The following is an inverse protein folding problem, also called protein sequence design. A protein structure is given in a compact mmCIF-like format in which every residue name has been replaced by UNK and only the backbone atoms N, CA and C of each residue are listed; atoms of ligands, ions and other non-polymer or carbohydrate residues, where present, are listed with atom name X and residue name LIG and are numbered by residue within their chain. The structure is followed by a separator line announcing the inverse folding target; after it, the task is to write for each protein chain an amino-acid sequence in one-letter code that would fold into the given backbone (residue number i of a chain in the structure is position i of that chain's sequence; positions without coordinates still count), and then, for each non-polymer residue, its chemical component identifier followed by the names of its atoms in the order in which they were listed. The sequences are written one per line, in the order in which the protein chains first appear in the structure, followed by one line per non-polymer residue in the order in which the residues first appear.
data_IF_705267261456
#
_entry.id   IF_705267261456
#
_cell.length_a   1.000
_cell.length_b   1.000
_cell.length_c   1.000
_cell.angle_alpha   90.00
_cell.angle_beta   90.00
_cell.angle_gamma   90.00
#
_symmetry.space_group_name_H-M   'P 1'
#
loop_
_entity.id
_entity.type
_entity.pdbx_description
1 polymer ?
#
# COMPACT_ATOMS: atom_id res chain seq x y z
N UNK A 1 1.69 -72.77 9.68
CA UNK A 1 0.76 -71.64 8.82
C UNK A 1 1.20 -70.44 8.91
N UNK A 2 1.90 -70.40 7.41
CA UNK A 2 1.43 -69.07 6.58
C UNK A 2 0.96 -68.01 6.56
N UNK A 3 1.28 -67.25 5.68
CA UNK A 3 0.59 -65.68 5.55
C UNK A 3 1.56 -64.81 6.63
N UNK A 4 2.52 -63.86 5.97
CA UNK A 4 2.80 -62.90 5.39
C UNK A 4 3.67 -62.34 4.88
N UNK A 5 3.57 -61.76 3.45
CA UNK A 5 4.57 -62.02 2.60
C UNK A 5 3.88 -60.82 1.95
N UNK A 6 4.57 -59.49 1.59
CA UNK A 6 4.51 -58.64 -0.02
C UNK A 6 3.64 -57.05 0.88
N UNK A 7 4.84 -56.57 1.12
CA UNK A 7 4.82 -55.06 0.97
C UNK A 7 5.38 -54.23 -0.36
N UNK A 8 4.36 -54.32 -1.58
CA UNK A 8 4.59 -53.91 -2.42
C UNK A 8 3.22 -52.65 -2.88
N UNK A 9 4.18 -51.47 -3.26
CA UNK A 9 4.20 -50.06 -4.00
C UNK A 9 2.43 -49.73 -4.40
N UNK A 10 1.93 -48.67 -3.75
CA UNK A 10 1.05 -48.22 -4.66
C UNK A 10 1.20 -47.20 -4.56
N UNK A 11 1.11 -46.16 -5.75
CA UNK A 11 0.51 -44.45 -5.72
C UNK A 11 1.15 -43.31 -5.61
N UNK A 12 2.42 -42.96 -6.40
CA UNK A 12 2.83 -41.43 -6.49
C UNK A 12 1.61 -40.91 -7.29
N UNK A 13 0.70 -39.89 -6.28
CA UNK A 13 -0.32 -39.11 -7.29
C UNK A 13 0.15 -37.80 -7.43
N UNK A 14 1.22 -38.03 -8.77
CA UNK A 14 1.57 -36.63 -8.87
C UNK A 14 0.42 -35.34 -8.96
N UNK A 15 -0.79 -34.58 -8.61
CA UNK A 15 -1.45 -34.02 -8.83
C UNK A 15 -0.66 -32.91 -9.82
N UNK A 16 -0.80 -32.73 -11.36
CA UNK A 16 -0.19 -32.16 -12.15
C UNK A 16 -1.78 -30.95 -12.16
N UNK A 17 -1.62 -29.93 -11.49
CA UNK A 17 -2.08 -28.62 -11.42
C UNK A 17 -1.99 -28.13 -12.71
N UNK A 18 -3.25 -27.88 -13.35
CA UNK A 18 -3.02 -27.26 -14.97
C UNK A 18 -3.81 -25.64 -14.27
N UNK A 19 -2.40 -24.72 -14.14
CA UNK A 19 -2.54 -23.56 -13.68
C UNK A 19 -3.62 -23.15 -14.99
N UNK A 20 -5.00 -23.17 -14.77
CA UNK A 20 -5.69 -22.50 -15.86
C UNK A 20 -5.28 -20.58 -15.98
N UNK A 21 -4.55 -20.30 -16.42
CA UNK A 21 -4.52 -18.99 -17.28
C UNK A 21 -5.46 -18.77 -17.81
N UNK A 22 -6.50 -18.03 -17.09
CA UNK A 22 -7.43 -17.57 -17.74
C UNK A 22 -7.09 -15.80 -18.37
N UNK A 23 -6.74 -15.87 -19.67
CA UNK A 23 -6.80 -14.88 -20.48
C UNK A 23 -7.84 -14.39 -20.83
N UNK A 24 -7.54 -13.39 -19.51
CA UNK A 24 -8.59 -12.41 -19.74
C UNK A 24 -9.07 -11.91 -21.30
N UNK A 25 -10.35 -11.88 -21.95
CA UNK A 25 -9.64 -11.48 -23.33
C UNK A 25 -9.94 -9.69 -23.01
N UNK A 26 -9.10 -9.18 -24.28
CA UNK A 26 -9.10 -7.78 -23.84
C UNK A 26 -10.99 -7.45 -24.06
N UNK A 27 -10.47 -6.36 -23.10
CA UNK A 27 -12.12 -5.83 -22.95
C UNK A 27 -11.56 -4.03 -23.87
N UNK A 28 -12.81 -3.97 -24.62
CA UNK A 28 -12.22 -2.75 -25.16
C UNK A 28 -12.14 -1.41 -24.45
N UNK A 29 -10.78 -1.15 -23.81
CA UNK A 29 -10.93 -0.12 -22.98
C UNK A 29 -11.36 1.20 -23.61
N UNK A 30 -11.54 1.33 -24.39
CA UNK A 30 -11.81 3.21 -25.34
C UNK A 30 -12.80 3.38 -24.91
N UNK A 31 -13.76 2.80 -24.05
CA UNK A 31 -15.02 3.72 -23.82
C UNK A 31 -15.57 3.35 -22.61
N UNK A 32 -14.72 3.31 -21.00
CA UNK A 32 -14.96 3.44 -19.90
C UNK A 32 -15.03 4.77 -19.91
N UNK A 33 -16.64 5.50 -18.93
CA UNK A 33 -16.23 6.80 -18.22
C UNK A 33 -14.80 6.50 -17.54
N UNK A 34 -14.17 8.35 -17.50
CA UNK A 34 -13.48 8.08 -16.24
C UNK A 34 -13.73 8.20 -14.92
N UNK A 35 -14.96 8.81 -14.67
CA UNK A 35 -15.41 8.71 -13.33
C UNK A 35 -15.50 7.24 -12.53
N UNK A 36 -15.54 6.55 -13.50
CA UNK A 36 -15.38 4.92 -12.98
C UNK A 36 -14.15 4.89 -12.94
N UNK A 37 -12.90 5.01 -13.38
CA UNK A 37 -11.42 5.03 -13.78
C UNK A 37 -11.58 5.53 -12.52
N UNK A 38 -11.44 6.70 -12.04
CA UNK A 38 -11.04 7.50 -11.12
C UNK A 38 -11.80 7.23 -9.80
N UNK A 39 -12.81 6.86 -9.80
CA UNK A 39 -13.57 5.83 -8.87
C UNK A 39 -12.62 4.46 -8.34
N UNK A 40 -12.63 3.73 -9.37
CA UNK A 40 -11.79 2.46 -9.00
C UNK A 40 -10.28 2.95 -8.23
N UNK A 41 -9.82 4.07 -8.66
CA UNK A 41 -8.23 3.93 -7.99
C UNK A 41 -8.48 4.90 -7.00
N UNK A 42 -9.45 5.41 -6.78
CA UNK A 42 -9.40 5.68 -5.20
C UNK A 42 -9.61 4.82 -4.49
N UNK A 43 -10.64 3.98 -5.01
CA UNK A 43 -11.08 2.74 -4.24
C UNK A 43 -9.44 2.06 -3.67
N UNK A 44 -8.95 1.60 -4.86
CA UNK A 44 -7.56 1.20 -4.64
C UNK A 44 -6.62 1.69 -3.90
N UNK A 45 -6.29 2.63 -3.96
CA UNK A 45 -5.48 3.78 -3.11
C UNK A 45 -6.12 3.71 -1.71
N UNK A 46 -7.37 3.78 -1.48
CA UNK A 46 -7.65 4.04 0.10
C UNK A 46 -8.10 1.98 0.73
N UNK A 47 -7.66 0.99 -0.02
CA UNK A 47 -7.43 -0.01 0.43
C UNK A 47 -5.81 -0.36 0.51
N UNK A 48 -4.97 0.07 -0.31
CA UNK A 48 -3.65 -0.14 -0.17
C UNK A 48 -2.99 -0.35 1.15
N UNK A 49 -1.51 -1.04 1.16
CA UNK A 49 -0.97 -1.01 2.44
C UNK A 49 -0.75 0.46 3.66
N UNK A 50 -0.53 1.75 3.05
CA UNK A 50 -0.88 2.84 3.82
C UNK A 50 -1.39 3.18 4.57
N UNK A 51 -3.06 2.76 4.01
CA UNK A 51 -4.51 2.67 5.13
C UNK A 51 -4.23 1.17 5.80
N UNK A 52 -4.17 0.51 5.31
CA UNK A 52 -3.84 -0.71 6.62
C UNK A 52 -2.97 -0.66 7.72
N UNK A 53 -1.98 0.15 7.51
CA UNK A 53 -1.08 0.27 8.49
C UNK A 53 -1.81 1.18 9.14
N UNK A 54 -2.15 2.45 9.00
CA UNK A 54 -3.32 3.38 9.62
C UNK A 54 -4.30 2.62 10.98
N UNK A 55 -4.79 1.32 9.70
CA UNK A 55 -5.57 0.89 10.52
C UNK A 55 -5.27 -0.20 11.66
N UNK A 56 -3.64 -0.66 11.18
CA UNK A 56 -3.51 -1.31 12.17
C UNK A 56 -3.09 -0.57 13.47
N UNK A 57 -1.87 0.20 13.47
CA UNK A 57 -1.92 1.46 14.39
C UNK A 57 -3.42 2.21 15.50
N UNK A 58 -4.48 2.30 14.76
CA UNK A 58 -5.32 2.34 15.73
C UNK A 58 -5.79 1.28 16.09
N UNK A 59 -5.98 -0.22 16.10
CA UNK A 59 -6.22 -1.01 16.82
C UNK A 59 -5.13 -1.09 17.70
N UNK A 60 -3.61 -1.02 17.63
CA UNK A 60 -3.09 -0.88 18.70
C UNK A 60 -3.04 -0.30 19.80
N UNK A 61 -3.91 0.85 19.27
CA UNK A 61 -4.65 2.41 20.27
C UNK A 61 -5.81 1.48 21.09
N UNK A 62 -6.43 0.90 20.11
CA UNK A 62 -7.47 0.32 21.15
C UNK A 62 -7.25 -0.89 21.90
N UNK A 63 -6.46 -1.97 21.89
CA UNK A 63 -6.00 -2.80 22.46
C UNK A 63 -5.03 -1.87 23.88
N UNK A 64 -4.50 -0.63 23.43
CA UNK A 64 -3.83 0.03 24.69
C UNK A 64 -5.11 0.39 25.83
N UNK A 65 -5.89 1.20 25.39
CA UNK A 65 -7.12 1.12 25.73
C UNK A 65 -7.82 0.29 26.63
N UNK A 66 -7.77 -0.72 26.09
CA UNK A 66 -8.36 -2.11 26.41
C UNK A 66 -7.60 -2.33 28.00
N UNK A 67 -6.12 -2.67 27.86
CA UNK A 67 -5.20 -2.68 29.09
C UNK A 67 -5.53 -1.61 29.59
N UNK A 68 -5.24 0.09 29.48
CA UNK A 68 -5.04 0.82 30.59
C UNK A 68 -6.93 0.88 31.37
N UNK A 69 -7.71 0.10 30.71
CA UNK A 69 -9.23 -0.06 31.60
C UNK A 69 -8.87 -1.23 32.51
N UNK A 70 -8.67 -2.16 32.32
CA UNK A 70 -7.57 -3.18 33.01
C UNK A 70 -6.67 -3.52 33.86
N UNK A 71 -5.72 -2.40 33.92
CA UNK A 71 -4.84 -2.03 34.47
C UNK A 71 -4.95 -2.09 35.99
N UNK A 72 -6.04 -2.15 37.16
CA UNK A 72 -6.32 -2.61 37.66
C UNK A 72 -5.95 -4.00 38.26
N UNK A 73 -6.80 -4.65 37.65
CA UNK A 73 -6.50 -6.57 37.98
C UNK A 73 -4.85 -6.36 37.73
N UNK A 74 -3.98 -6.23 37.49
CA UNK A 74 -2.72 -6.37 37.40
C UNK A 74 -1.55 -6.17 38.49
N UNK A 75 -3.07 -5.12 39.75
CA UNK A 75 -2.82 -5.22 41.24
C UNK A 75 -2.98 -5.95 42.03
N UNK A 76 -4.09 -6.76 41.50
CA UNK A 76 -4.58 -8.07 42.32
C UNK A 76 -3.36 -8.91 42.53
N UNK A 77 -2.88 -8.98 43.54
CA UNK A 77 -1.73 -10.22 44.26
C UNK A 77 -2.11 -10.88 45.07
N UNK A 78 -3.04 -12.37 44.80
CA UNK A 78 -2.75 -12.70 45.94
C UNK A 78 -1.70 -13.86 46.74
N UNK A 79 -1.26 -13.82 47.96
CA UNK A 79 -0.40 -14.00 48.31
C UNK A 79 -0.68 -15.11 49.85
N UNK A 80 -0.34 -16.29 48.96
CA UNK A 80 0.06 -17.25 50.48
C UNK A 80 1.59 -17.57 50.63
N UNK A 81 1.59 -17.60 51.96
CA UNK A 81 3.22 -17.95 52.48
C UNK A 81 3.03 -18.72 53.24
N UNK A 82 3.74 -19.52 53.07
CA UNK A 82 4.03 -20.93 54.59
C UNK A 82 5.62 -20.51 55.36
N UNK A 83 5.38 -20.45 57.04
CA UNK A 83 6.63 -20.62 57.68
C UNK A 83 6.59 -21.69 58.60
N UNK A 84 7.99 -22.64 58.56
CA UNK A 84 8.40 -23.10 59.35
C UNK A 84 9.75 -22.72 60.00
N UNK A 85 9.75 -21.77 61.00
CA UNK A 85 10.97 -21.63 61.30
C UNK A 85 10.93 -21.77 62.81
N UNK A 86 11.51 -23.03 63.01
CA UNK A 86 12.23 -23.63 64.43
C UNK A 86 13.39 -23.18 64.73
N UNK A 87 13.61 -22.37 65.94
CA UNK A 87 14.74 -21.53 66.32
C UNK A 87 15.05 -22.60 67.43
N UNK A 88 16.41 -23.26 67.38
CA UNK A 88 16.88 -24.36 67.71
C UNK A 88 17.18 -22.94 69.29
N UNK A 89 17.39 -23.13 70.30
CA UNK A 89 17.61 -22.62 71.45
C UNK A 89 17.14 -21.81 72.43
N UNK A 90 15.76 -21.21 72.21
CA UNK A 90 15.29 -20.36 73.44
C UNK A 90 13.28 -21.05 73.84
N UNK A 91 13.39 -21.35 75.17
CA UNK A 91 12.80 -22.12 75.91
C UNK A 91 11.12 -20.98 75.71
N UNK A 92 10.88 -20.39 74.89
CA UNK A 92 9.81 -19.84 74.51
C UNK A 92 9.66 -19.91 73.38
N UNK A 93 7.98 -20.77 73.40
CA UNK A 93 6.96 -20.91 72.10
C UNK A 93 6.66 -19.64 71.67
N UNK A 94 7.61 -19.49 70.71
CA UNK A 94 7.05 -17.90 69.74
C UNK A 94 5.96 -18.69 68.57
N UNK A 95 5.15 -18.90 68.85
CA UNK A 95 4.12 -19.38 67.75
C UNK A 95 3.89 -18.22 66.46
N UNK A 96 5.25 -18.10 65.53
CA UNK A 96 4.75 -17.19 64.70
C UNK A 96 3.34 -17.78 63.51
N UNK A 97 2.43 -17.21 63.17
CA UNK A 97 1.66 -16.90 62.35
C UNK A 97 2.24 -18.01 61.23
N UNK A 98 2.02 -19.44 61.02
CA UNK A 98 2.56 -20.90 60.31
C UNK A 98 2.07 -20.27 58.74
N UNK A 99 0.76 -19.67 58.22
CA UNK A 99 0.15 -19.89 57.55
C UNK A 99 -0.38 -17.88 57.15
N UNK A 100 0.34 -17.12 56.24
CA UNK A 100 0.15 -15.61 55.85
C UNK A 100 -0.95 -15.79 54.64
N UNK A 101 -2.12 -15.30 54.60
CA UNK A 101 -2.97 -14.84 53.30
C UNK A 101 -3.42 -13.53 53.39
N UNK A 102 -2.42 -13.49 52.14
CA UNK A 102 -2.42 -11.29 51.74
C UNK A 102 -2.82 -10.97 50.23
N UNK A 103 -3.75 -10.23 50.58
CA UNK A 103 -4.62 -9.86 49.42
C UNK A 103 -4.27 -8.07 49.47
N UNK A 104 -3.10 -8.05 47.92
CA UNK A 104 -2.67 -6.37 48.22
C UNK A 104 -3.87 -5.76 47.25
N UNK A 105 -4.26 -4.57 47.10
CA UNK A 105 -4.74 -3.68 46.73
C UNK A 105 -4.20 -2.57 46.41
N UNK A 106 -3.42 -1.95 45.90
CA UNK A 106 -2.49 -0.86 45.19
C UNK A 106 -3.72 0.08 45.24
N UNK A 107 -4.07 0.98 46.17
CA UNK A 107 -5.15 2.31 45.91
C UNK A 107 -4.84 2.96 44.98
N UNK A 108 -3.21 3.43 44.36
CA UNK A 108 -3.01 4.08 43.83
C UNK A 108 -3.60 3.70 42.17
N UNK A 109 -4.30 3.62 42.02
CA UNK A 109 -5.12 3.06 40.78
C UNK A 109 -5.95 4.25 40.23
N UNK A 110 -6.06 4.87 41.21
CA UNK A 110 -6.65 6.50 41.00
C UNK A 110 -6.70 7.26 39.91
N UNK A 111 -5.25 7.16 39.33
CA UNK A 111 -4.28 7.88 38.09
C UNK A 111 -4.58 6.70 36.88
N UNK A 112 -5.49 5.94 36.82
CA UNK A 112 -5.87 5.11 35.82
C UNK A 112 -6.68 6.07 35.04
N UNK A 113 -7.84 7.13 35.44
CA UNK A 113 -8.83 7.82 34.65
C UNK A 113 -8.10 8.47 33.71
N UNK A 114 -7.00 8.75 33.72
CA UNK A 114 -6.25 10.34 33.49
C UNK A 114 -5.64 9.26 31.85
N UNK A 115 -5.17 8.18 32.31
CA UNK A 115 -4.01 7.62 30.86
C UNK A 115 -5.61 7.40 30.62
N UNK A 116 -6.83 6.41 31.00
CA UNK A 116 -8.23 5.92 29.59
C UNK A 116 -8.30 7.26 28.91
N UNK A 117 -8.21 8.07 29.63
CA UNK A 117 -8.79 9.81 28.53
C UNK A 117 -7.88 10.20 27.66
N UNK A 118 -6.74 10.22 28.24
CA UNK A 118 -5.01 10.40 27.12
C UNK A 118 -5.31 9.32 26.04
N UNK A 119 -5.38 7.97 26.28
CA UNK A 119 -5.89 7.03 24.72
C UNK A 119 -6.89 7.21 24.44
N UNK A 120 -8.09 7.49 24.59
CA UNK A 120 -9.60 7.97 24.06
C UNK A 120 -8.75 8.76 23.49
N UNK A 121 -8.51 10.23 23.73
CA UNK A 121 -8.12 11.34 22.81
C UNK A 121 -6.92 10.98 21.51
N UNK A 122 -5.92 9.94 21.92
CA UNK A 122 -5.27 9.81 21.00
C UNK A 122 -6.28 8.53 20.03
N UNK A 123 -6.99 7.76 20.48
CA UNK A 123 -7.72 7.07 19.33
C UNK A 123 -8.29 8.02 18.45
N UNK A 124 -9.21 9.04 19.00
CA UNK A 124 -9.86 9.76 17.93
C UNK A 124 -8.86 10.54 17.22
N UNK A 125 -7.93 11.24 18.07
CA UNK A 125 -6.77 12.30 16.99
C UNK A 125 -6.49 10.91 15.73
N UNK A 126 -6.26 9.66 16.22
CA UNK A 126 -5.79 8.66 15.07
C UNK A 126 -6.91 8.45 13.88
N UNK A 127 -8.14 8.30 14.54
CA UNK A 127 -9.08 8.64 13.61
C UNK A 127 -9.12 9.26 12.60
N UNK A 128 -9.01 10.78 12.89
CA UNK A 128 -9.26 12.19 12.40
C UNK A 128 -7.90 12.29 11.33
N UNK A 129 -6.74 11.56 11.84
CA UNK A 129 -5.79 11.26 11.18
C UNK A 129 -5.59 10.13 9.96
N UNK A 130 -6.51 9.56 10.13
CA UNK A 130 -7.09 8.52 9.14
C UNK A 130 -7.63 8.60 8.06
N UNK A 131 -8.44 9.93 8.32
CA UNK A 131 -9.45 10.58 7.43
C UNK A 131 -8.85 11.78 6.42
N UNK A 132 -7.28 12.35 7.74
CA UNK A 132 -6.54 12.71 6.70
C UNK A 132 -5.89 12.43 5.01
N UNK A 133 -5.33 11.28 5.94
CA UNK A 133 -4.41 10.45 4.74
C UNK A 133 -5.55 9.66 3.65
N UNK A 134 -7.17 9.31 4.06
CA UNK A 134 -7.77 9.09 2.77
C UNK A 134 -7.68 10.55 1.87
N UNK A 135 -8.48 11.31 2.43
CA UNK A 135 -8.70 12.80 1.62
C UNK A 135 -7.42 12.85 0.77
N UNK A 136 -6.09 12.83 1.32
CA UNK A 136 -4.70 13.14 0.82
C UNK A 136 -4.57 12.02 -0.48
N UNK A 137 -4.71 10.93 -0.39
CA UNK A 137 -4.68 9.59 -0.60
C UNK A 137 -5.40 9.96 -2.24
N UNK A 138 -6.75 10.36 -1.88
CA UNK A 138 -8.11 10.31 -2.76
C UNK A 138 -7.58 11.65 -3.79
N UNK A 139 -6.98 12.77 -3.18
CA UNK A 139 -6.67 14.26 -4.17
C UNK A 139 -5.30 13.59 -4.62
N UNK A 140 -4.28 12.87 -4.28
CA UNK A 140 -2.82 12.56 -4.70
C UNK A 140 -3.37 11.46 -6.02
N UNK A 141 -4.32 10.38 -5.95
CA UNK A 141 -4.47 9.51 -6.86
C UNK A 141 -4.95 10.38 -8.11
N UNK A 142 -6.08 11.08 -8.01
CA UNK A 142 -6.76 11.97 -8.72
C UNK A 142 -6.06 12.84 -9.89
N UNK A 143 -4.88 13.70 -8.69
CA UNK A 143 -4.16 14.65 -9.54
C UNK A 143 -3.38 13.79 -10.43
N UNK A 144 -2.72 12.91 -9.63
CA UNK A 144 -1.63 11.50 -10.74
C UNK A 144 -2.28 11.17 -12.24
N UNK A 145 -3.42 10.87 -11.99
CA UNK A 145 -4.49 10.39 -12.97
C UNK A 145 -4.77 11.43 -13.95
N UNK A 146 -5.30 12.69 -13.51
CA UNK A 146 -5.24 13.97 -14.50
C UNK A 146 -4.01 14.14 -15.35
N UNK A 147 -2.75 14.33 -14.68
CA UNK A 147 -1.67 14.43 -15.25
C UNK A 147 -1.27 13.17 -15.86
N UNK A 148 -1.29 12.26 -15.82
CA UNK A 148 -1.30 11.13 -16.95
C UNK A 148 -1.92 11.16 -18.31
N UNK A 149 -3.17 11.60 -18.34
CA UNK A 149 -4.08 12.30 -19.13
C UNK A 149 -3.86 13.15 -19.59
N UNK A 150 -3.36 14.08 -19.00
CA UNK A 150 -2.69 15.08 -20.00
C UNK A 150 -1.10 15.20 -20.78
N UNK A 151 -0.44 14.06 -20.24
CA UNK A 151 0.52 13.66 -21.01
C UNK A 151 -0.09 12.80 -22.35
N UNK A 152 -0.59 12.27 -22.30
CA UNK A 152 -0.87 11.51 -23.20
C UNK A 152 -1.46 12.32 -24.42
N UNK A 153 -2.13 13.48 -23.89
CA UNK A 153 -2.63 14.77 -24.98
C UNK A 153 -1.26 15.64 -25.82
N UNK A 154 -0.34 15.97 -24.54
CA UNK A 154 0.82 16.60 -24.71
C UNK A 154 1.50 15.81 -26.39
N UNK A 155 1.59 14.18 -25.95
CA UNK A 155 2.07 13.20 -26.67
C UNK A 155 1.86 13.77 -27.97
N UNK A 156 0.26 13.65 -27.96
CA UNK A 156 0.02 13.44 -29.49
C UNK A 156 -0.28 15.11 -30.07
N UNK A 157 0.11 15.80 -29.26
CA UNK A 157 0.65 17.25 -29.90
C UNK A 157 1.66 17.06 -30.18
N UNK A 158 2.49 16.90 -29.36
CA UNK A 158 4.04 16.72 -29.55
C UNK A 158 4.43 16.00 -31.01
N UNK A 159 3.89 14.59 -31.09
CA UNK A 159 3.95 13.92 -32.42
C UNK A 159 3.71 14.51 -33.72
N UNK A 160 2.37 15.51 -33.90
CA UNK A 160 1.98 16.04 -35.20
C UNK A 160 3.65 17.46 -35.10
N UNK A 161 4.19 18.17 -33.86
CA UNK A 161 4.99 18.98 -34.37
C UNK A 161 6.34 18.08 -34.56
N UNK A 162 6.46 17.38 -34.46
CA UNK A 162 7.46 16.03 -34.62
C UNK A 162 7.51 15.58 -36.19
N UNK A 163 6.10 15.43 -36.92
CA UNK A 163 6.30 15.34 -38.26
C UNK A 163 6.15 16.07 -39.32
N UNK A 164 5.72 17.46 -38.41
CA UNK A 164 6.07 18.51 -39.38
C UNK A 164 7.30 19.03 -39.68
N UNK A 165 8.02 18.68 -38.26
CA UNK A 165 9.63 18.95 -38.64
C UNK A 165 10.48 18.37 -39.06
N UNK A 166 9.89 16.89 -39.28
CA UNK A 166 10.22 15.89 -39.99
C UNK A 166 10.22 16.02 -41.78
N UNK A 167 8.99 16.40 -41.85
CA UNK A 167 8.78 16.78 -43.11
C UNK A 167 9.56 18.17 -44.07
N UNK A 168 9.63 18.69 -43.18
CA UNK A 168 10.70 20.39 -43.42
C UNK A 168 12.22 20.00 -43.30
N UNK A 169 12.49 19.54 -42.61
CA UNK A 169 14.49 18.36 -42.02
C UNK A 169 14.24 17.48 -43.83
N UNK A 170 12.95 16.37 -44.07
CA UNK A 170 13.28 15.97 -45.60
C UNK A 170 13.40 16.74 -46.49
N UNK A 171 12.58 17.88 -46.66
CA UNK A 171 12.93 18.98 -47.80
C UNK A 171 14.03 19.78 -48.17
N UNK A 172 14.44 20.37 -46.91
CA UNK A 172 15.66 20.60 -46.43
C UNK A 172 17.08 20.20 -46.81
N UNK A 173 16.52 18.71 -46.33
CA UNK A 173 17.58 17.65 -46.99
C UNK A 173 17.63 17.52 -48.90
N UNK A 174 16.53 17.26 -49.38
CA UNK A 174 16.62 17.28 -50.44
C UNK A 174 17.06 18.26 -51.26
N UNK A 175 16.40 19.82 -50.83
CA UNK A 175 17.10 21.45 -51.30
C UNK A 175 18.27 21.05 -50.93
N UNK A 176 18.86 21.10 -49.88
CA UNK A 176 20.76 20.79 -50.06
C UNK A 176 21.39 20.14 -50.79
N UNK A 177 20.61 18.98 -51.19
CA UNK A 177 21.32 18.01 -52.31
C UNK A 177 21.74 18.50 -53.73
N UNK A 178 20.26 19.29 -54.14
CA UNK A 178 19.94 20.38 -54.88
C UNK A 178 20.78 21.67 -55.01
N UNK A 179 21.84 21.95 -54.04
CA UNK A 179 22.76 23.17 -53.86
C UNK A 179 21.11 24.50 -53.71
N UNK A 180 20.53 24.16 -53.79
CA UNK A 180 19.60 24.76 -52.96
C UNK A 180 19.65 26.10 -51.67
N UNK A 181 19.87 25.77 -50.92
CA UNK A 181 20.47 25.73 -49.74
C UNK A 181 21.41 25.69 -48.86
N UNK A 182 22.56 26.23 -47.93
CA UNK A 182 23.53 26.36 -47.49
C UNK A 182 23.54 24.78 -46.20
N UNK A 183 24.91 24.65 -46.00
CA UNK A 183 25.15 23.73 -44.80
C UNK A 183 24.39 24.35 -43.41
N UNK A 184 24.61 25.37 -43.14
CA UNK A 184 24.09 26.11 -41.99
C UNK A 184 22.32 25.75 -41.73
N UNK A 185 21.54 26.13 -43.20
CA UNK A 185 20.51 26.18 -43.46
C UNK A 185 19.79 24.44 -43.37
N UNK A 186 20.69 23.45 -43.96
CA UNK A 186 20.50 22.13 -43.52
C UNK A 186 20.46 21.56 -41.91
N UNK A 187 21.77 22.13 -41.28
CA UNK A 187 22.06 21.63 -40.23
C UNK A 187 20.75 21.95 -39.22
N UNK A 188 20.15 23.80 -39.53
CA UNK A 188 19.62 24.13 -38.07
C UNK A 188 18.40 23.68 -38.36
N UNK A 189 18.06 22.85 -39.87
CA UNK A 189 16.69 22.02 -39.85
C UNK A 189 16.47 20.37 -39.10
N UNK A 190 17.84 20.13 -39.37
CA UNK A 190 18.15 19.02 -38.84
C UNK A 190 18.29 19.22 -37.25
N UNK A 191 18.57 20.14 -36.48
CA UNK A 191 18.78 20.21 -35.03
C UNK A 191 17.44 20.53 -34.62
N UNK A 192 16.52 21.46 -35.06
CA UNK A 192 15.43 21.98 -35.10
C UNK A 192 14.60 20.14 -34.64
N UNK A 193 14.55 19.34 -35.91
CA UNK A 193 14.06 18.37 -35.68
C UNK A 193 14.30 17.40 -34.60
N UNK A 194 15.65 17.20 -34.29
CA UNK A 194 16.21 16.77 -33.36
C UNK A 194 15.84 17.08 -31.62
N UNK A 195 15.45 18.56 -31.63
CA UNK A 195 15.07 18.96 -30.70
C UNK A 195 13.92 18.71 -30.12
N UNK A 196 13.09 18.84 -30.96
CA UNK A 196 11.64 18.41 -30.88
C UNK A 196 11.26 16.97 -30.93
N UNK A 197 12.52 15.77 -31.48
CA UNK A 197 12.11 14.10 -30.80
C UNK A 197 12.28 14.35 -29.63
N UNK A 198 13.67 14.60 -29.02
CA UNK A 198 13.78 15.08 -27.62
C UNK A 198 12.66 15.44 -26.43
N UNK A 199 12.65 16.41 -26.98
CA UNK A 199 11.06 17.07 -26.34
C UNK A 199 9.97 15.84 -26.06
N UNK A 200 9.48 14.71 -27.71
CA UNK A 200 9.04 13.99 -27.52
C UNK A 200 9.34 12.79 -26.12
N UNK A 201 10.57 12.38 -26.63
CA UNK A 201 10.93 11.36 -25.32
C UNK A 201 10.92 11.70 -23.95
N UNK A 202 11.29 13.44 -23.90
CA UNK A 202 11.37 13.53 -22.61
C UNK A 202 9.48 13.82 -21.60
N UNK A 203 8.40 13.57 -22.74
CA UNK A 203 6.88 13.64 -22.58
C UNK A 203 6.94 12.19 -22.28
N UNK A 204 7.03 11.30 -22.96
CA UNK A 204 6.97 9.91 -23.05
C UNK A 204 7.31 9.68 -21.45
N UNK A 205 8.50 9.91 -21.26
CA UNK A 205 9.43 9.27 -20.46
C UNK A 205 8.59 9.87 -18.64
N UNK A 206 7.92 11.60 -18.84
CA UNK A 206 6.82 12.07 -17.54
C UNK A 206 5.87 11.01 -17.12
N UNK A 207 5.12 10.62 -18.41
CA UNK A 207 3.87 10.14 -18.58
C UNK A 207 4.35 8.65 -18.21
N UNK A 208 5.39 8.09 -18.00
CA UNK A 208 5.49 6.59 -17.80
C UNK A 208 6.18 6.45 -16.21
N UNK A 209 6.66 7.71 -15.58
CA UNK A 209 6.82 7.93 -14.45
C UNK A 209 5.36 8.05 -14.01
N UNK A 210 4.30 8.94 -14.04
CA UNK A 210 3.46 9.22 -13.50
C UNK A 210 2.38 7.94 -13.65
N UNK A 211 2.52 6.83 -14.75
CA UNK A 211 1.93 5.66 -14.60
C UNK A 211 2.31 5.02 -13.41
N UNK A 212 3.86 4.71 -13.28
CA UNK A 212 4.24 4.03 -12.08
C UNK A 212 4.17 4.46 -10.59
N UNK A 213 3.75 5.94 -10.30
CA UNK A 213 4.07 6.34 -9.61
C UNK A 213 2.53 5.75 -9.01
N UNK A 214 1.05 6.02 -10.11
CA UNK A 214 0.02 5.14 -9.92
C UNK A 214 -0.44 4.01 -9.52
N UNK A 215 0.45 3.18 -9.92
CA UNK A 215 1.08 1.46 -9.79
C UNK A 215 1.54 1.06 -8.36
N UNK A 216 2.28 2.65 -8.02
CA UNK A 216 2.87 2.23 -6.62
C UNK A 216 1.94 2.59 -5.57
N UNK A 217 0.62 3.69 -5.92
CA UNK A 217 -0.33 3.52 -4.53
C UNK A 217 -1.37 2.47 -4.70
N UNK A 218 -1.68 2.20 -5.83
CA UNK A 218 -2.69 1.53 -5.98
C UNK A 218 -2.76 -0.06 -5.83
N UNK A 219 -1.46 -0.57 -5.93
CA UNK A 219 -0.24 -2.02 -6.10
C UNK A 219 -0.81 -3.08 -7.02
N UNK A 220 -1.71 -1.99 -8.10
CA UNK A 220 -1.50 -3.06 -9.31
C UNK A 220 -1.32 -2.16 -10.83
N UNK A 221 -1.16 -2.57 -11.83
CA UNK A 221 -1.06 -1.99 -13.17
C UNK A 221 -2.04 -1.04 -13.26
N UNK A 222 -1.86 -0.27 -13.87
CA UNK A 222 -2.84 1.09 -14.37
C UNK A 222 -3.80 0.28 -14.91
N UNK A 223 -3.20 -0.56 -16.17
CA UNK A 223 -4.12 -1.20 -16.89
C UNK A 223 -5.38 -1.97 -16.27
N UNK A 224 -5.17 -2.71 -15.54
CA UNK A 224 -5.58 -3.56 -14.77
C UNK A 224 -6.89 -3.06 -13.74
N UNK A 225 -6.25 -1.68 -13.50
CA UNK A 225 -7.29 -0.81 -12.93
C UNK A 225 -8.49 -0.41 -13.75
N UNK A 226 -8.03 0.23 -14.98
CA UNK A 226 -8.78 0.22 -16.13
C UNK A 226 -9.94 -0.72 -16.58
N UNK A 227 -9.45 -1.91 -16.49
CA UNK A 227 -10.38 -2.99 -16.86
C UNK A 227 -11.14 -3.03 -15.84
N UNK A 228 -10.48 -3.62 -14.41
CA UNK A 228 -11.42 -3.57 -13.48
C UNK A 228 -12.76 -2.33 -13.54
N UNK A 229 -11.99 -1.04 -13.56
CA UNK A 229 -13.40 -0.10 -13.54
C UNK A 229 -14.35 -0.21 -14.78
N UNK A 230 -13.82 -0.94 -16.18
CA UNK A 230 -14.78 -1.25 -16.94
C UNK A 230 -15.82 -3.03 -17.00
N UNK A 231 -15.08 -3.51 -15.71
CA UNK A 231 -16.42 -4.49 -15.26
C UNK A 231 -17.10 -4.06 -14.42
N UNK A 232 -17.36 -2.81 -13.81
CA UNK A 232 -17.99 -2.28 -12.57
C UNK A 232 -19.29 -1.21 -13.33
N UNK A 233 -19.31 -1.47 -14.61
CA UNK A 233 -20.27 -0.84 -15.41
C UNK A 233 -21.10 -2.26 -16.25
N UNK A 234 -20.53 -3.43 -15.80
CA UNK A 234 -21.55 -4.09 -16.27
C UNK A 234 -22.80 -4.61 -15.09
N UNK A 235 -22.33 -4.61 -14.23
CA UNK A 235 -23.06 -4.56 -12.61
C UNK A 235 -24.07 -3.24 -12.44
#
# INVERSE_FOLDING_TARGET
MKKLLILQTLCAFTLLVSAQTTTKAPVNTANVPDSLIMRKLVELATTGPSFKLAEHQENVLQYQLKGAKNNWMNLLTVSMNYNDLQLKGQNSTYVYPKYFFGLNIPLGTLLSRTQVKATREQIKAKEEQKEVLVRSLKAGILKMYLQYKNHNELILLQTNVIDDEETAFAKAKEDFKDGSITIEAYNQSQKRYNDEVVKGKQLELDRDILKLQIEEVIGITLDEAIQQAAAMRKK
#
